data_IF_101408962425
#
_entry.id   IF_101408962425
#
_cell.length_a   1.000
_cell.length_b   1.000
_cell.length_c   1.000
_cell.angle_alpha   90.00
_cell.angle_beta   90.00
_cell.angle_gamma   90.00
#
_symmetry.space_group_name_H-M   'P 1'
#
loop_
_entity.id
_entity.type
_entity.pdbx_description
1 polymer ?
#
# COMPACT_ATOMS: atom_id res chain seq x y z
N UNK A 1 -15.77 1.28 -19.41
CA UNK A 1 -15.20 0.38 -19.43
C UNK A 1 -15.93 -0.49 -18.81
N UNK A 2 -15.19 -2.17 -19.62
CA UNK A 2 -16.10 -3.58 -19.22
C UNK A 2 -14.77 -4.37 -18.06
N UNK A 3 -13.76 -2.95 -18.01
CA UNK A 3 -12.88 -3.17 -16.59
C UNK A 3 -12.71 -2.51 -15.58
N UNK A 4 -14.23 -1.65 -15.30
CA UNK A 4 -14.52 -1.08 -14.09
C UNK A 4 -15.49 -1.99 -13.52
N UNK A 5 -14.75 -1.63 -11.95
CA UNK A 5 -15.39 -2.83 -10.92
C UNK A 5 -17.18 -2.30 -11.34
N UNK A 6 -18.05 -3.34 -11.43
CA UNK A 6 -19.36 -3.75 -11.02
C UNK A 6 -20.11 -2.74 -9.75
N UNK A 7 -21.15 -2.22 -9.52
CA UNK A 7 -21.39 -0.94 -8.56
C UNK A 7 -21.54 -2.31 -7.31
N UNK A 8 -21.66 -3.45 -7.58
CA UNK A 8 -22.23 -3.99 -6.21
C UNK A 8 -21.01 -4.70 -5.57
N UNK A 9 -19.54 -4.50 -6.28
CA UNK A 9 -18.17 -4.95 -5.55
C UNK A 9 -17.79 -3.70 -4.89
N UNK A 10 -18.15 -2.46 -5.74
CA UNK A 10 -17.79 -0.74 -5.48
C UNK A 10 -18.58 -0.83 -3.69
N UNK A 11 -19.53 -1.30 -3.48
CA UNK A 11 -20.57 -0.70 -2.71
C UNK A 11 -19.57 -2.03 -1.24
N UNK A 12 -19.45 -3.07 -1.64
CA UNK A 12 -18.88 -4.13 -0.77
C UNK A 12 -17.56 -3.69 -0.24
N UNK A 13 -17.19 -2.47 -1.29
CA UNK A 13 -15.32 -1.97 -0.82
C UNK A 13 -16.09 -0.95 -0.15
N UNK A 14 -17.02 -0.56 0.16
CA UNK A 14 -17.00 0.60 0.70
C UNK A 14 -16.97 2.01 -0.19
N UNK A 15 -17.25 1.72 -1.63
CA UNK A 15 -17.45 2.80 -2.52
C UNK A 15 -18.90 2.63 -3.04
N UNK A 16 -20.01 3.51 -3.14
CA UNK A 16 -19.21 5.42 -3.40
C UNK A 16 -18.89 5.63 -1.82
N UNK A 17 -19.00 4.76 -0.81
CA UNK A 17 -18.57 5.72 0.60
C UNK A 17 -19.75 6.47 1.27
N UNK A 18 -19.72 6.40 2.16
CA UNK A 18 -20.45 8.08 2.80
C UNK A 18 -19.56 9.12 2.46
N UNK A 19 -19.60 10.17 1.82
CA UNK A 19 -19.13 11.11 1.47
C UNK A 19 -19.44 12.42 2.61
N UNK A 20 -18.20 13.19 3.05
CA UNK A 20 -18.57 13.86 4.23
C UNK A 20 -19.09 15.11 3.68
N UNK A 21 -19.75 16.21 4.37
CA UNK A 21 -20.68 17.16 4.29
C UNK A 21 -19.69 18.09 3.61
N UNK A 22 -19.40 19.18 2.69
CA UNK A 22 -18.90 19.41 1.75
C UNK A 22 -17.77 19.23 0.82
N UNK A 23 -17.56 17.77 0.68
CA UNK A 23 -16.53 16.30 -0.01
C UNK A 23 -16.34 17.20 -1.08
N UNK A 24 -16.18 18.09 -2.26
CA UNK A 24 -15.84 18.70 -3.17
C UNK A 24 -14.63 19.66 -2.40
N UNK A 25 -15.23 20.58 -1.26
CA UNK A 25 -14.39 21.49 -0.99
C UNK A 25 -13.07 20.64 -0.04
N UNK A 26 -13.91 19.93 0.81
CA UNK A 26 -11.95 19.47 1.11
C UNK A 26 -11.34 18.62 0.46
N UNK A 27 -11.78 18.08 -0.51
CA UNK A 27 -11.04 17.34 -1.65
C UNK A 27 -10.07 18.03 -2.30
N UNK A 28 -10.46 19.29 -2.46
CA UNK A 28 -9.88 20.49 -3.56
C UNK A 28 -9.00 21.00 -2.40
N UNK A 29 -8.97 21.48 -1.03
CA UNK A 29 -8.26 21.54 0.17
C UNK A 29 -7.13 20.49 0.46
N UNK A 30 -7.49 19.62 0.68
CA UNK A 30 -7.08 18.48 0.91
C UNK A 30 -5.87 18.23 -0.26
N UNK A 31 -6.18 18.17 -1.83
CA UNK A 31 -5.00 18.62 -2.87
C UNK A 31 -4.18 19.46 -2.59
N UNK A 32 -4.98 20.69 -2.45
CA UNK A 32 -3.45 21.92 -2.36
C UNK A 32 -2.87 21.22 -1.25
N UNK A 33 -3.12 21.11 0.13
CA UNK A 33 -2.11 20.66 0.82
C UNK A 33 -0.89 19.79 0.51
N UNK A 34 -1.60 18.62 -0.22
CA UNK A 34 -0.73 17.76 -1.08
C UNK A 34 0.19 18.37 -1.86
N UNK A 35 0.23 19.23 -2.63
CA UNK A 35 0.38 20.30 -3.80
C UNK A 35 1.94 20.94 -2.76
N UNK A 36 1.15 21.36 -2.03
CA UNK A 36 2.29 22.10 -0.86
C UNK A 36 3.37 21.63 0.01
N UNK A 37 2.60 20.00 0.23
CA UNK A 37 3.58 19.46 1.65
C UNK A 37 4.68 18.38 0.47
N UNK A 38 4.47 17.85 -0.87
CA UNK A 38 4.79 17.02 -1.60
C UNK A 38 5.10 18.07 -2.88
N UNK A 39 6.08 19.11 -3.49
CA UNK A 39 6.62 19.42 -4.44
C UNK A 39 6.67 19.07 -5.85
N UNK A 40 7.00 17.78 -5.55
CA UNK A 40 7.33 16.62 -6.54
C UNK A 40 5.94 16.57 -7.60
N UNK A 41 4.87 16.17 -6.71
CA UNK A 41 3.33 16.33 -7.06
C UNK A 41 3.07 17.31 -7.96
N UNK A 42 3.48 18.75 -8.00
CA UNK A 42 3.43 19.66 -9.03
C UNK A 42 3.88 19.80 -10.04
N UNK A 43 5.39 19.05 -9.54
CA UNK A 43 6.40 18.98 -10.85
C UNK A 43 5.55 17.87 -11.82
N UNK A 44 5.72 16.89 -11.02
CA UNK A 44 4.75 15.95 -12.17
C UNK A 44 3.84 16.09 -12.86
N UNK A 45 2.63 17.00 -11.88
CA UNK A 45 1.56 17.53 -12.48
C UNK A 45 1.84 18.20 -13.86
N UNK A 46 2.66 19.18 -14.05
CA UNK A 46 2.91 19.75 -15.16
C UNK A 46 4.31 19.52 -15.94
N UNK A 47 5.02 18.85 -15.84
CA UNK A 47 6.05 18.32 -16.63
C UNK A 47 6.02 17.39 -17.80
N UNK A 48 4.86 16.69 -17.60
CA UNK A 48 4.58 15.52 -18.32
C UNK A 48 3.88 16.02 -19.66
N UNK A 49 4.63 15.34 -20.43
CA UNK A 49 4.19 15.88 -22.48
C UNK A 49 3.67 14.76 -22.72
N UNK A 50 3.15 14.10 -21.91
CA UNK A 50 2.38 13.09 -22.40
C UNK A 50 2.95 12.12 -23.61
N UNK A 51 4.44 11.85 -23.62
CA UNK A 51 5.00 10.81 -24.71
C UNK A 51 4.19 9.66 -24.99
N UNK A 52 4.23 8.86 -23.88
CA UNK A 52 3.33 7.32 -24.00
C UNK A 52 4.56 6.51 -23.27
N UNK A 53 5.90 7.08 -23.27
CA UNK A 53 6.85 5.98 -22.84
C UNK A 53 6.48 4.91 -21.53
N UNK A 54 5.41 5.30 -20.80
CA UNK A 54 5.09 4.46 -19.50
C UNK A 54 4.31 3.51 -20.27
N UNK A 55 3.48 3.56 -21.18
CA UNK A 55 2.34 3.09 -21.70
C UNK A 55 2.31 1.56 -21.35
N UNK A 56 3.33 1.10 -22.67
CA UNK A 56 3.11 -0.58 -22.66
C UNK A 56 3.98 -1.04 -21.43
N UNK A 57 4.53 -0.89 -20.55
CA UNK A 57 5.15 -0.63 -19.06
C UNK A 57 4.13 -0.91 -17.87
N UNK A 58 2.65 -0.88 -18.16
CA UNK A 58 1.94 -0.70 -16.90
C UNK A 58 1.20 -2.09 -17.39
N UNK A 59 1.28 -3.30 -16.72
CA UNK A 59 0.54 -4.55 -16.73
C UNK A 59 -0.97 -4.53 -16.50
N UNK A 60 -1.66 -3.49 -16.04
CA UNK A 60 -2.99 -3.31 -15.94
C UNK A 60 -3.20 -2.80 -17.49
N UNK A 61 -2.98 -1.65 -17.58
CA UNK A 61 -2.60 -1.58 -19.02
C UNK A 61 -2.97 -2.33 -19.84
N UNK A 62 -1.52 -3.55 -19.78
CA UNK A 62 -1.37 -4.76 -21.20
C UNK A 62 -2.44 -5.62 -20.57
N UNK A 63 -2.99 -5.66 -19.65
CA UNK A 63 -4.06 -6.56 -19.79
C UNK A 63 -5.65 -5.95 -20.14
N UNK A 64 -6.24 -4.97 -19.53
CA UNK A 64 -7.29 -4.34 -19.67
C UNK A 64 -7.16 -3.80 -21.20
N UNK A 65 -6.50 -2.63 -22.04
CA UNK A 65 -6.27 -2.28 -22.84
C UNK A 65 -7.14 -0.95 -22.35
N UNK A 66 -7.63 -0.70 -21.32
CA UNK A 66 -8.35 0.69 -21.14
C UNK A 66 -7.60 1.90 -21.38
N UNK A 67 -7.43 2.85 -22.06
CA UNK A 67 -6.49 4.20 -22.13
C UNK A 67 -6.35 4.83 -20.53
N UNK A 68 -7.38 4.59 -19.66
CA UNK A 68 -7.57 5.11 -18.21
C UNK A 68 -6.62 4.23 -17.73
N UNK A 69 -6.17 3.10 -17.85
CA UNK A 69 -5.26 2.60 -17.27
C UNK A 69 -3.56 2.75 -17.67
N UNK A 70 -3.69 3.79 -18.86
CA UNK A 70 -2.08 3.98 -19.03
C UNK A 70 -1.91 4.69 -18.30
N UNK A 71 -0.59 4.73 -17.65
CA UNK A 71 0.16 5.53 -16.54
C UNK A 71 -0.27 7.31 -16.78
N UNK A 72 -0.11 7.48 -17.81
CA UNK A 72 -0.54 8.99 -18.50
C UNK A 72 -1.47 9.17 -18.27
N UNK A 73 -2.75 8.03 -18.45
CA UNK A 73 -4.13 8.29 -18.58
C UNK A 73 -4.56 8.36 -17.33
N UNK A 74 -3.66 8.10 -16.40
CA UNK A 74 -4.08 7.96 -14.65
C UNK A 74 -3.50 9.52 -14.03
N UNK A 75 -2.45 10.02 -14.31
CA UNK A 75 -1.79 11.32 -14.51
C UNK A 75 -2.98 12.21 -14.84
N UNK A 76 -3.74 12.03 -16.34
CA UNK A 76 -4.42 12.99 -16.77
C UNK A 76 -5.54 12.88 -15.81
N UNK A 77 -6.22 12.16 -15.40
CA UNK A 77 -7.03 12.14 -14.52
C UNK A 77 -7.14 13.39 -13.40
N UNK A 78 -5.77 13.22 -12.13
CA UNK A 78 -5.80 14.07 -11.41
C UNK A 78 -5.29 15.39 -11.59
N UNK A 79 -4.55 15.88 -13.10
CA UNK A 79 -3.98 16.77 -13.77
C UNK A 79 -5.45 17.63 -14.35
N UNK A 80 -6.37 17.27 -14.49
CA UNK A 80 -7.64 17.95 -15.20
C UNK A 80 -7.89 18.40 -14.31
N UNK A 81 -8.16 17.53 -13.32
CA UNK A 81 -8.81 18.14 -11.69
C UNK A 81 -7.75 19.52 -11.33
N UNK A 82 -6.59 18.87 -11.19
CA UNK A 82 -5.47 20.35 -10.46
C UNK A 82 -5.72 21.35 -11.40
N UNK A 83 -5.46 21.21 -12.99
CA UNK A 83 -5.56 22.68 -13.81
C UNK A 83 -7.08 23.23 -13.12
N UNK A 84 -7.93 22.69 -13.22
CA UNK A 84 -8.91 23.34 -12.84
C UNK A 84 -8.98 24.17 -11.63
N UNK A 85 -8.51 24.07 -10.67
CA UNK A 85 -8.84 25.25 -9.41
C UNK A 85 -7.24 25.57 -9.26
N UNK A 86 -6.45 25.03 -9.43
CA UNK A 86 -4.98 25.46 -8.96
C UNK A 86 -4.07 26.10 -10.33
N UNK A 87 -4.76 26.33 -11.26
CA UNK A 87 -3.94 27.05 -12.74
C UNK A 87 -4.28 28.24 -12.92
N UNK A 88 -4.24 29.31 -13.21
CA UNK A 88 -4.74 30.36 -14.35
C UNK A 88 -5.38 30.27 -15.30
N UNK A 89 -4.63 29.54 -16.78
CA UNK A 89 -5.67 28.74 -17.18
C UNK A 89 -6.87 28.03 -17.36
N UNK A 90 -6.69 26.84 -16.32
CA UNK A 90 -7.79 26.54 -15.96
C UNK A 90 -8.95 26.94 -15.31
N UNK A 91 -8.70 27.92 -14.80
CA UNK A 91 -10.11 29.01 -14.03
C UNK A 91 -10.50 29.83 -14.99
N UNK A 92 -9.91 30.24 -15.55
CA UNK A 92 -10.23 31.14 -17.29
C UNK A 92 -10.85 30.83 -18.51
N UNK A 93 -9.77 29.14 -19.07
CA UNK A 93 -10.21 28.68 -19.93
C UNK A 93 -10.07 27.17 -19.70
N UNK A 94 -10.99 26.11 -19.22
CA UNK A 94 -11.25 25.32 -18.91
C UNK A 94 -11.05 24.05 -19.58
N UNK A 95 -12.02 24.59 -20.97
CA UNK A 95 -12.08 23.74 -22.21
C UNK A 95 -10.73 23.54 -22.93
N UNK A 96 -9.99 24.32 -22.91
CA UNK A 96 -8.94 24.66 -23.53
C UNK A 96 -7.54 24.15 -23.36
N UNK A 97 -7.64 23.76 -21.73
CA UNK A 97 -6.29 23.19 -21.19
C UNK A 97 -7.25 22.03 -20.44
N UNK A 98 -8.07 21.27 -20.95
CA UNK A 98 -8.78 20.01 -20.92
C UNK A 98 -9.16 19.92 -19.27
N UNK A 99 -9.01 21.30 -18.62
CA UNK A 99 -9.39 21.22 -17.14
C UNK A 99 -10.98 20.76 -16.92
N UNK A 100 -11.59 20.05 -15.83
CA UNK A 100 -12.54 19.59 -15.45
C UNK A 100 -12.83 19.44 -13.97
N UNK A 101 -14.57 19.79 -13.76
CA UNK A 101 -14.51 20.23 -12.12
C UNK A 101 -14.49 18.89 -11.50
N UNK A 102 -14.41 18.63 -10.12
CA UNK A 102 -14.68 17.60 -9.57
C UNK A 102 -15.45 17.48 -9.60
N UNK A 103 -16.17 16.64 -9.97
CA UNK A 103 -17.91 15.99 -10.00
C UNK A 103 -17.71 14.39 -9.35
N UNK A 104 -18.87 14.14 -9.22
CA UNK A 104 -19.30 12.55 -8.89
C UNK A 104 -18.26 11.93 -9.87
N UNK A 105 -19.17 11.69 -11.03
CA UNK A 105 -18.19 11.20 -12.00
C UNK A 105 -16.95 10.77 -12.31
N UNK A 106 -16.23 12.30 -11.94
CA UNK A 106 -14.57 12.41 -12.07
C UNK A 106 -14.20 11.19 -10.77
N UNK A 107 -15.06 11.45 -9.67
CA UNK A 107 -14.61 10.67 -8.21
C UNK A 107 -14.84 9.20 -8.46
N UNK A 108 -15.50 8.90 -9.22
CA UNK A 108 -16.09 7.39 -9.77
C UNK A 108 -14.87 6.91 -10.19
N UNK A 109 -14.40 7.77 -11.25
CA UNK A 109 -13.20 7.29 -12.38
C UNK A 109 -11.62 7.33 -11.52
N UNK A 110 -11.77 8.54 -10.96
CA UNK A 110 -10.95 7.86 -9.67
C UNK A 110 -10.74 6.89 -8.64
N UNK A 111 -11.77 6.72 -7.92
CA UNK A 111 -11.66 5.27 -7.55
C UNK A 111 -11.39 4.33 -7.84
N UNK A 112 -11.86 3.83 -9.35
CA UNK A 112 -11.81 3.03 -10.24
C UNK A 112 -10.45 2.76 -10.74
N UNK A 113 -9.73 3.64 -11.52
CA UNK A 113 -8.14 3.75 -11.92
C UNK A 113 -7.24 3.79 -11.27
N UNK A 114 -7.18 4.66 -10.04
CA UNK A 114 -6.37 4.89 -8.87
C UNK A 114 -6.29 3.55 -8.09
N UNK A 115 -7.13 2.91 -7.64
CA UNK A 115 -7.27 1.32 -6.88
C UNK A 115 -6.64 0.13 -7.90
N UNK A 116 -7.16 0.41 -9.02
CA UNK A 116 -6.27 -0.93 -9.96
C UNK A 116 -4.95 -0.60 -9.78
N UNK A 117 -4.29 0.51 -9.55
CA UNK A 117 -3.01 1.08 -9.56
C UNK A 117 -2.27 -0.26 -8.61
N UNK A 118 -1.39 -1.31 -8.71
CA UNK A 118 -0.35 -1.79 -7.97
C UNK A 118 0.90 -0.87 -7.27
N UNK A 119 1.06 0.41 -7.98
CA UNK A 119 2.01 1.00 -7.12
C UNK A 119 3.45 0.44 -7.52
N UNK A 120 3.75 -0.60 -8.43
CA UNK A 120 4.79 -1.28 -8.88
C UNK A 120 5.85 -0.35 -8.98
N UNK A 121 5.88 1.19 -9.23
CA UNK A 121 6.70 1.98 -10.27
C UNK A 121 7.52 1.94 -11.47
N UNK A 122 6.98 0.95 -12.13
CA UNK A 122 7.93 0.69 -13.62
C UNK A 122 7.35 1.71 -14.54
N UNK A 123 6.08 2.68 -14.42
CA UNK A 123 6.21 3.54 -15.24
C UNK A 123 7.42 5.13 -15.30
N UNK A 124 7.21 5.27 -13.41
CA UNK A 124 8.85 5.79 -13.36
C UNK A 124 10.01 5.31 -13.77
N UNK A 125 9.97 4.10 -13.57
CA UNK A 125 11.50 4.01 -14.53
C UNK A 125 12.12 4.11 -15.87
N UNK A 126 10.54 3.75 -16.45
CA UNK A 126 11.06 3.78 -18.18
C UNK A 126 10.50 5.89 -18.17
N UNK A 127 9.85 6.52 -17.41
CA UNK A 127 9.29 7.64 -17.74
C UNK A 127 11.01 8.41 -17.92
N UNK A 128 11.02 9.08 -19.17
CA UNK A 128 12.44 10.06 -19.74
C UNK A 128 12.25 11.41 -18.90
N UNK A 129 11.35 11.92 -17.86
CA UNK A 129 11.45 13.01 -17.10
C UNK A 129 11.70 12.09 -15.96
N UNK A 130 11.48 11.61 -15.36
CA UNK A 130 11.28 10.44 -13.73
C UNK A 130 10.60 11.16 -13.54
N UNK A 131 8.70 11.26 -13.80
CA UNK A 131 7.46 10.97 -13.28
C UNK A 131 7.29 9.90 -12.71
N UNK A 132 6.90 10.30 -11.18
CA UNK A 132 6.24 8.81 -10.75
C UNK A 132 5.13 8.98 -10.57
N UNK A 133 4.30 8.11 -11.92
CA UNK A 133 2.02 8.18 -11.35
C UNK A 133 1.90 7.49 -10.19
N UNK A 134 2.92 6.17 -9.52
CA UNK A 134 2.72 5.93 -8.31
C UNK A 134 2.41 6.73 -7.21
N UNK A 135 3.11 8.37 -7.22
CA UNK A 135 2.90 9.07 -6.29
C UNK A 135 1.77 9.96 -6.70
N UNK A 136 1.42 9.93 -7.57
CA UNK A 136 0.16 10.97 -8.18
C UNK A 136 -1.05 9.95 -8.00
N UNK A 137 -1.17 8.84 -8.02
CA UNK A 137 -1.74 7.58 -7.55
C UNK A 137 -2.31 7.54 -6.08
N UNK A 138 -1.20 7.77 -5.34
CA UNK A 138 -1.12 7.72 -4.05
C UNK A 138 -1.96 8.92 -3.25
N UNK A 139 -1.27 9.94 -3.84
CA UNK A 139 -1.98 11.30 -3.67
C UNK A 139 -3.22 11.40 -3.82
N UNK A 140 -3.97 11.00 -4.73
CA UNK A 140 -5.03 10.81 -5.35
C UNK A 140 -6.17 9.92 -4.08
N UNK A 141 -5.51 8.60 -3.73
CA UNK A 141 -6.11 7.56 -2.47
C UNK A 141 -6.27 8.65 -1.43
N UNK A 142 -5.15 9.58 -0.70
CA UNK A 142 -4.88 10.01 0.18
C UNK A 142 -6.53 11.33 -0.09
N UNK A 143 -6.40 12.29 -1.29
CA UNK A 143 -7.97 12.32 -1.38
C UNK A 143 -9.13 11.91 -1.17
N UNK A 144 -9.14 10.89 -1.87
CA UNK A 144 -10.36 10.36 -1.57
C UNK A 144 -10.58 9.77 -0.45
N UNK A 145 -9.49 9.10 0.73
CA UNK A 145 -9.77 9.06 1.90
C UNK A 145 -10.13 9.79 3.11
N UNK A 146 -10.00 10.97 2.52
CA UNK A 146 -10.10 12.17 3.55
C UNK A 146 -11.15 12.89 3.48
N UNK A 147 -12.48 12.53 2.41
CA UNK A 147 -13.62 12.57 2.14
C UNK A 147 -14.36 11.45 2.04
N UNK A 148 -14.07 10.44 2.62
CA UNK A 148 -14.80 9.40 2.80
C UNK A 148 -14.94 8.16 1.80
N UNK A 149 -14.18 8.57 0.94
CA UNK A 149 -14.05 7.34 -0.34
C UNK A 149 -12.84 6.36 -0.03
N UNK A 150 -12.50 6.06 1.26
CA UNK A 150 -11.41 4.51 1.26
C UNK A 150 -11.67 3.62 0.97
N UNK A 151 -10.75 2.40 0.59
CA UNK A 151 -11.20 1.36 0.48
C UNK A 151 -11.32 0.75 2.27
N UNK A 152 -12.71 0.76 2.45
CA UNK A 152 -13.25 -0.27 3.44
C UNK A 152 -12.08 -1.30 4.22
N UNK A 153 -12.16 -2.28 3.20
CA UNK A 153 -10.85 -3.19 3.49
C UNK A 153 -9.32 -3.01 4.31
N UNK A 154 -8.75 -2.31 3.36
CA UNK A 154 -7.75 -1.26 3.63
C UNK A 154 -7.72 -1.06 5.45
N UNK A 155 -8.78 0.14 5.41
CA UNK A 155 -8.75 0.58 6.41
C UNK A 155 -9.49 -0.45 7.50
N UNK A 156 -9.64 -1.53 7.80
CA UNK A 156 -10.13 -2.33 8.54
C UNK A 156 -9.32 -3.12 8.89
N UNK A 157 -8.13 -3.65 8.05
CA UNK A 157 -7.37 -3.68 8.29
C UNK A 157 -6.00 -2.93 9.42
N UNK A 158 -6.00 -1.33 8.79
CA UNK A 158 -5.03 -0.94 9.44
C UNK A 158 -6.06 -0.82 10.74
N UNK A 159 -7.09 -0.43 11.09
CA UNK A 159 -7.70 -0.59 12.51
C UNK A 159 -7.15 -1.75 13.05
N UNK A 160 -7.50 -3.30 12.86
CA UNK A 160 -7.22 -4.31 13.34
C UNK A 160 -5.63 -4.44 14.04
N UNK A 161 -4.77 -3.81 13.09
CA UNK A 161 -3.07 -4.08 13.34
C UNK A 161 -2.81 -2.86 14.26
N UNK A 162 -3.39 -1.71 14.47
CA UNK A 162 -3.46 -0.62 15.37
C UNK A 162 -3.74 -1.67 16.90
N UNK A 163 -5.22 -2.21 16.73
CA UNK A 163 -5.36 -2.47 17.99
C UNK A 163 -5.20 -4.03 18.65
N UNK A 164 -4.42 -4.78 17.64
CA UNK A 164 -4.08 -6.30 17.85
C UNK A 164 -2.76 -6.59 17.47
N UNK A 165 -2.20 -5.78 16.26
CA UNK A 165 -0.80 -6.40 16.38
C UNK A 165 -0.87 -6.64 15.23
N UNK A 166 -1.68 -7.36 14.40
CA UNK A 166 -1.76 -8.26 13.13
C UNK A 166 -2.90 -7.70 12.38
N UNK A 167 -3.22 -8.51 11.04
CA UNK A 167 -4.05 -7.88 9.72
C UNK A 167 -5.11 -8.70 10.43
N UNK A 168 -4.93 -9.70 10.41
CA UNK A 168 -6.24 -10.99 11.01
C UNK A 168 -6.90 -10.39 12.26
N UNK A 169 -6.44 -9.58 13.22
CA UNK A 169 -6.38 -9.11 14.34
C UNK A 169 -6.94 -10.74 15.23
N UNK A 170 -6.09 -11.48 14.70
CA UNK A 170 -5.34 -12.42 16.05
C UNK A 170 -4.68 -12.14 17.53
N UNK A 171 -5.57 -12.48 18.58
CA UNK A 171 -5.19 -11.88 20.16
C UNK A 171 -3.78 -13.64 20.17
N UNK A 172 -2.59 -12.73 20.50
CA UNK A 172 -1.19 -13.28 20.98
C UNK A 172 -1.76 -14.86 20.96
N UNK A 173 -2.23 -15.01 22.30
CA UNK A 173 -1.96 -16.39 22.71
C UNK A 173 -2.87 -17.61 21.13
N UNK A 174 -3.85 -16.82 20.25
CA UNK A 174 -4.36 -17.76 19.37
C UNK A 174 -3.63 -17.61 18.24
N UNK A 175 -2.95 -16.74 18.16
CA UNK A 175 -1.25 -16.63 17.63
C UNK A 175 -0.33 -17.69 17.62
N UNK A 176 0.04 -17.72 19.30
CA UNK A 176 0.79 -18.51 19.44
C UNK A 176 0.03 -20.28 19.34
N UNK A 177 -1.22 -20.86 19.94
CA UNK A 177 -1.19 -21.65 19.31
C UNK A 177 -1.89 -22.32 18.21
N UNK A 178 -1.63 -21.16 17.05
CA UNK A 178 -1.59 -21.25 15.63
C UNK A 178 -0.09 -21.52 15.44
N UNK A 179 0.91 -21.21 15.68
CA UNK A 179 2.50 -21.57 15.79
C UNK A 179 2.59 -22.36 16.16
N UNK A 180 2.36 -23.38 17.32
CA UNK A 180 2.33 -24.47 18.07
C UNK A 180 1.75 -25.75 16.90
N UNK A 181 0.82 -25.30 16.50
CA UNK A 181 0.07 -26.49 15.34
C UNK A 181 0.73 -26.16 14.23
N UNK A 182 1.70 -25.75 14.04
CA UNK A 182 2.38 -25.29 12.85
C UNK A 182 3.75 -26.51 12.91
N UNK A 183 4.26 -26.23 14.32
CA UNK A 183 5.26 -27.30 14.49
C UNK A 183 4.92 -28.72 14.78
N UNK A 184 3.70 -29.11 15.34
CA UNK A 184 3.37 -30.89 15.10
C UNK A 184 3.17 -30.83 13.34
N UNK A 185 2.41 -29.72 12.52
CA UNK A 185 2.60 -30.18 11.43
C UNK A 185 3.43 -30.76 10.90
N UNK A 186 4.73 -30.18 11.35
CA UNK A 186 6.02 -30.10 10.35
C UNK A 186 6.89 -30.99 10.68
N UNK A 187 7.02 -31.51 12.13
CA UNK A 187 7.16 -32.50 12.66
C UNK A 187 6.87 -33.41 12.02
N UNK A 188 5.62 -33.86 12.03
CA UNK A 188 4.46 -34.92 11.58
C UNK A 188 4.96 -35.29 10.15
N UNK A 189 5.20 -34.40 9.38
CA UNK A 189 5.72 -34.84 8.08
C UNK A 189 6.51 -34.91 7.59
N UNK A 190 8.07 -34.33 8.32
CA UNK A 190 9.24 -34.07 7.88
C UNK A 190 10.05 -34.73 9.17
N UNK A 191 9.49 -35.54 10.06
CA UNK A 191 10.58 -35.61 11.29
C UNK A 191 11.22 -34.62 11.87
N UNK A 192 11.60 -33.18 11.72
CA UNK A 192 12.58 -32.42 11.95
C UNK A 192 11.62 -31.65 12.89
N UNK A 193 11.90 -31.09 14.29
CA UNK A 193 11.52 -30.36 15.21
C UNK A 193 12.41 -28.83 14.79
N UNK A 194 11.14 -28.74 13.69
CA UNK A 194 11.36 -26.47 13.51
C UNK A 194 10.58 -26.53 14.36
N UNK A 195 10.87 -24.84 15.03
CA UNK A 195 10.28 -24.07 15.63
C UNK A 195 9.82 -22.60 15.41
N UNK A 196 8.68 -22.01 15.23
CA UNK A 196 7.97 -21.10 15.15
C UNK A 196 7.89 -20.13 16.16
N UNK A 197 9.60 -19.36 16.55
CA UNK A 197 9.57 -18.92 17.88
C UNK A 197 8.82 -17.06 17.94
N UNK A 198 7.87 -16.85 19.22
CA UNK A 198 7.22 -15.81 18.65
C UNK A 198 7.77 -14.74 20.00
N UNK A 199 8.18 -13.64 20.01
CA UNK A 199 8.43 -12.65 20.60
C UNK A 199 9.68 -13.19 21.56
N UNK A 200 11.10 -13.76 20.64
CA UNK A 200 11.86 -14.29 21.58
C UNK A 200 13.28 -13.36 21.38
N UNK A 201 13.38 -12.59 22.75
CA UNK A 201 14.84 -11.59 22.72
C UNK A 201 16.43 -12.58 21.97
N UNK A 202 16.35 -11.25 21.82
CA UNK A 202 18.10 -11.42 20.85
C UNK A 202 18.27 -12.56 20.23
N UNK A 203 17.40 -12.30 19.14
CA UNK A 203 17.18 -13.48 18.10
C UNK A 203 18.15 -12.78 17.09
N UNK A 204 18.83 -13.25 16.01
CA UNK A 204 19.18 -12.74 15.24
C UNK A 204 18.81 -12.15 13.77
N UNK A 205 17.43 -12.89 13.96
CA UNK A 205 16.71 -12.22 12.89
C UNK A 205 15.05 -11.84 13.36
N UNK A 206 14.54 -10.72 13.06
CA UNK A 206 12.57 -11.08 13.37
C UNK A 206 12.38 -11.03 11.72
N UNK A 207 11.77 -11.82 11.71
CA UNK A 207 10.97 -12.09 10.15
C UNK A 207 9.10 -11.54 10.42
N UNK A 208 9.57 -10.49 9.50
CA UNK A 208 8.06 -9.64 9.14
C UNK A 208 7.44 -10.45 7.87
N UNK A 209 6.11 -10.89 8.49
CA UNK A 209 5.48 -11.62 7.40
C UNK A 209 4.18 -11.26 7.56
N UNK A 210 3.01 -10.80 6.26
CA UNK A 210 1.81 -10.92 6.46
C UNK A 210 0.93 -11.63 7.14
N UNK A 211 0.08 -11.98 8.06
CA UNK A 211 -0.67 -12.97 9.06
C UNK A 211 -1.20 -13.67 8.21
N UNK A 212 -1.47 -13.46 6.70
CA UNK A 212 -1.54 -15.00 5.83
C UNK A 212 -0.64 -15.77 5.52
N UNK A 213 -0.23 -15.81 6.15
CA UNK A 213 1.03 -16.99 6.30
C UNK A 213 0.85 -17.66 7.31
N UNK A 214 -0.06 -17.61 8.50
CA UNK A 214 -0.37 -18.27 9.91
C UNK A 214 -1.36 -18.99 8.90
N UNK A 215 -2.33 -19.14 8.19
CA UNK A 215 -3.68 -19.88 8.05
C UNK A 215 -3.86 -19.94 6.39
N UNK A 216 -3.20 -19.33 5.71
CA UNK A 216 -3.95 -18.87 3.93
C UNK A 216 -2.48 -20.26 3.56
N UNK A 217 -3.15 -21.20 2.47
CA UNK A 217 -2.75 -22.21 1.11
C UNK A 217 -2.66 -21.19 0.28
N UNK A 218 -1.81 -21.11 -0.53
CA UNK A 218 -0.05 -21.76 0.18
C UNK A 218 1.02 -20.85 0.69
N UNK A 219 0.29 -19.61 1.49
CA UNK A 219 1.13 -18.76 2.09
C UNK A 219 1.26 -19.32 3.37
N UNK A 220 1.13 -20.17 4.19
CA UNK A 220 1.73 -20.86 5.18
C UNK A 220 2.69 -21.99 4.70
N UNK A 221 2.98 -22.61 3.43
CA UNK A 221 3.95 -23.33 2.95
C UNK A 221 5.17 -22.45 2.91
N UNK A 222 5.20 -21.10 2.66
CA UNK A 222 5.88 -19.96 2.54
C UNK A 222 6.97 -19.54 3.87
N UNK A 223 5.88 -19.95 5.32
CA UNK A 223 6.29 -19.46 6.53
C UNK A 223 7.12 -21.00 7.16
N UNK A 224 6.40 -21.81 7.01
CA UNK A 224 7.37 -23.08 6.87
C UNK A 224 8.29 -23.31 6.68
N UNK A 225 8.43 -22.41 5.23
CA UNK A 225 9.85 -22.88 4.42
C UNK A 225 10.55 -22.18 5.12
N UNK A 226 10.60 -20.44 5.66
CA UNK A 226 11.69 -20.07 5.96
C UNK A 226 11.99 -20.89 7.45
N UNK A 227 11.03 -21.40 7.72
CA UNK A 227 11.59 -21.98 9.37
C UNK A 227 12.49 -23.17 9.39
N UNK A 228 12.24 -23.78 7.89
CA UNK A 228 12.97 -25.25 7.90
C UNK A 228 14.40 -24.65 7.12
N UNK A 229 14.88 -23.25 6.52
CA UNK A 229 15.62 -22.30 6.00
C UNK A 229 16.48 -22.09 7.24
N UNK A 230 15.84 -21.61 8.17
CA UNK A 230 16.47 -20.87 9.71
C UNK A 230 17.32 -21.76 10.00
N UNK A 231 16.56 -22.83 10.46
CA UNK A 231 16.68 -24.11 11.20
C UNK A 231 18.12 -24.83 10.59
N UNK A 232 17.80 -25.51 8.88
CA UNK A 232 18.88 -25.58 8.59
C UNK A 232 20.14 -25.19 8.79
N UNK A 233 20.36 -23.57 8.36
CA UNK A 233 21.16 -22.82 8.86
C UNK A 233 22.00 -22.70 10.47
N UNK A 234 20.91 -22.66 10.65
CA UNK A 234 21.01 -22.20 12.33
C UNK A 234 21.02 -21.14 13.01
N UNK A 235 20.62 -20.46 12.38
CA UNK A 235 20.05 -19.06 12.22
C UNK A 235 18.63 -18.80 13.37
N UNK A 236 19.19 -17.89 14.27
CA UNK A 236 18.09 -17.58 15.20
C UNK A 236 17.22 -16.38 15.03
N UNK A 237 15.63 -17.00 14.97
CA UNK A 237 15.20 -15.67 14.47
C UNK A 237 13.62 -15.92 15.36
N UNK A 238 12.81 -14.44 15.44
CA UNK A 238 11.62 -14.90 16.06
C UNK A 238 10.68 -13.88 15.14
N UNK A 239 9.51 -14.45 15.34
CA UNK A 239 8.14 -13.29 14.94
C UNK A 239 7.65 -12.20 16.07
N UNK A 240 6.74 -11.52 15.57
CA UNK A 240 6.40 -10.68 16.37
C UNK A 240 4.54 -11.03 16.93
N UNK A 241 4.55 -10.60 17.72
CA UNK A 241 2.96 -10.30 18.11
C UNK A 241 2.71 -8.52 17.94
N UNK A 242 3.59 -7.77 18.58
CA UNK A 242 3.43 -6.60 18.29
C UNK A 242 3.35 -5.74 16.73
N UNK A 243 3.85 -6.73 15.40
CA UNK A 243 4.35 -5.91 14.30
C UNK A 243 4.22 -7.23 13.34
N UNK A 244 3.68 -6.93 12.30
CA UNK A 244 3.38 -7.88 11.13
C UNK A 244 3.34 -7.03 10.15
N UNK A 245 3.59 -7.44 8.31
CA UNK A 245 3.69 -6.96 7.18
C UNK A 245 2.09 -5.78 7.06
N UNK A 246 2.11 -5.27 7.31
CA UNK A 246 0.93 -4.25 7.25
C UNK A 246 1.19 -2.67 6.62
N UNK A 247 2.10 -2.49 6.80
CA UNK A 247 2.16 -0.61 5.90
C UNK A 247 1.74 -0.38 4.80
N UNK A 248 2.42 -1.55 4.20
CA UNK A 248 1.70 -1.47 2.54
C UNK A 248 0.13 -1.15 2.48
N UNK A 249 -1.03 -1.34 2.99
CA UNK A 249 -2.10 -1.28 3.40
C UNK A 249 -2.35 0.62 3.78
N UNK A 250 -1.47 0.99 3.96
CA UNK A 250 -1.43 2.65 4.17
C UNK A 250 -0.83 2.86 3.02
N UNK A 251 0.10 2.81 2.25
CA UNK A 251 -0.06 3.27 0.45
C UNK A 251 -1.04 2.97 -0.13
N UNK A 252 -1.92 1.55 0.19
CA UNK A 252 -3.19 1.19 -0.57
C UNK A 252 -4.17 2.48 -0.64
N UNK A 253 -4.13 2.76 0.53
CA UNK A 253 -5.25 4.27 1.11
C UNK A 253 -4.61 5.55 0.84
N UNK A 254 -3.21 5.62 0.22
CA UNK A 254 -2.39 6.68 0.05
C UNK A 254 -1.99 7.80 1.32
N UNK A 255 -2.54 6.73 2.71
CA UNK A 255 -2.29 7.64 3.60
C UNK A 255 -0.38 7.48 4.32
N UNK A 256 0.22 8.12 4.10
CA UNK A 256 2.06 8.28 4.70
C UNK A 256 1.63 8.11 6.11
N UNK A 257 0.82 9.00 7.24
CA UNK A 257 0.63 8.67 8.45
C UNK A 257 0.75 7.32 8.75
N UNK A 258 -0.69 6.40 8.19
CA UNK A 258 -0.57 5.08 8.90
C UNK A 258 0.53 4.47 7.88
N UNK A 259 0.93 4.47 6.88
CA UNK A 259 2.58 3.84 6.50
C UNK A 259 3.67 4.20 7.59
N UNK A 260 3.28 5.03 8.02
CA UNK A 260 4.79 6.24 9.37
C UNK A 260 3.89 5.11 10.65
N UNK A 261 2.64 4.80 10.87
CA UNK A 261 2.64 4.51 12.21
C UNK A 261 2.86 2.95 12.25
N UNK A 262 2.69 2.35 11.06
CA UNK A 262 2.49 0.96 10.93
C UNK A 262 4.39 0.19 10.72
N UNK A 263 4.80 1.18 10.17
CA UNK A 263 6.71 1.33 9.98
C UNK A 263 7.08 1.02 11.64
N UNK A 264 6.70 2.18 12.01
CA UNK A 264 7.43 2.46 13.74
C UNK A 264 7.23 0.88 14.49
N UNK A 265 5.89 0.41 14.24
CA UNK A 265 5.36 -1.02 14.97
C UNK A 265 6.66 -1.84 14.79
N UNK A 266 6.86 -1.94 13.32
CA UNK A 266 8.02 -3.21 13.38
C UNK A 266 9.44 -2.32 13.82
N UNK A 267 9.74 -0.88 13.98
CA UNK A 267 10.80 -0.50 14.84
C UNK A 267 10.98 -1.24 15.97
N UNK A 268 9.87 -0.89 16.44
CA UNK A 268 9.54 -1.07 17.92
C UNK A 268 9.46 -2.41 18.43
N UNK A 269 9.13 -3.22 17.29
CA UNK A 269 9.13 -5.03 17.68
C UNK A 269 11.29 -5.22 17.66
N UNK A 270 11.56 -4.49 16.65
CA UNK A 270 13.02 -5.11 16.74
C UNK A 270 13.97 -4.57 17.76
N UNK A 271 13.83 -3.35 18.36
CA UNK A 271 14.33 -2.33 18.89
C UNK A 271 14.30 -3.16 20.35
N UNK A 272 12.35 -3.77 20.91
CA UNK A 272 12.44 -4.68 22.12
C UNK A 272 12.78 -6.10 22.12
N UNK A 273 12.84 -6.59 21.09
CA UNK A 273 13.32 -7.80 20.95
C UNK A 273 14.66 -8.16 20.56
N UNK A 274 15.48 -6.81 20.18
CA UNK A 274 17.14 -6.78 20.36
C UNK A 274 17.82 -7.51 19.48
N UNK A 275 16.72 -7.81 18.03
CA UNK A 275 17.26 -8.48 16.87
C UNK A 275 18.28 -7.19 16.12
N UNK A 276 19.04 -8.38 15.68
CA UNK A 276 20.33 -7.46 14.88
C UNK A 276 19.82 -7.36 13.47
N UNK A 277 18.84 -8.12 12.73
CA UNK A 277 18.10 -8.18 11.75
C UNK A 277 16.49 -8.04 11.02
N UNK A 278 16.01 -7.31 10.23
CA UNK A 278 14.80 -7.34 10.00
C UNK A 278 14.74 -8.00 8.50
N UNK A 279 13.70 -8.93 8.17
CA UNK A 279 13.55 -10.08 7.46
C UNK A 279 12.23 -9.96 6.56
N UNK A 280 11.98 -8.81 5.46
CA UNK A 280 10.79 -9.20 5.23
C UNK A 280 10.56 -10.54 4.18
N UNK A 281 9.03 -10.62 4.42
CA UNK A 281 8.72 -12.07 3.93
C UNK A 281 8.54 -11.84 2.37
N UNK A 282 7.40 -12.75 2.00
CA UNK A 282 7.00 -13.07 0.10
C UNK A 282 6.38 -11.46 -0.21
N UNK A 283 5.61 -10.44 0.85
CA UNK A 283 5.02 -9.29 -0.02
C UNK A 283 5.53 -8.36 -0.86
N UNK A 284 5.26 -8.26 -2.48
CA UNK A 284 6.31 -7.33 -3.34
C UNK A 284 6.06 -6.18 -2.66
N UNK A 285 4.40 -5.55 -2.25
CA UNK A 285 4.10 -4.48 -1.51
C UNK A 285 5.06 -4.23 0.04
N UNK A 286 4.22 -4.69 0.61
CA UNK A 286 5.25 -4.58 1.76
C UNK A 286 6.90 -4.44 1.80
N UNK A 287 7.93 -5.18 0.91
CA UNK A 287 9.01 -4.68 0.23
C UNK A 287 9.20 -3.79 0.10
N UNK A 288 8.26 -3.15 -1.11
CA UNK A 288 8.36 -1.69 -1.20
C UNK A 288 8.11 -0.72 -0.21
N UNK A 289 7.51 -1.01 0.38
CA UNK A 289 6.96 0.35 1.35
C UNK A 289 8.25 -0.03 2.79
N UNK A 290 9.13 -1.10 2.57
CA UNK A 290 10.15 -1.56 3.48
C UNK A 290 11.32 -0.78 2.64
N UNK A 291 11.69 -1.16 1.88
CA UNK A 291 12.59 -0.65 1.16
C UNK A 291 12.43 1.03 0.46
N UNK A 292 11.73 1.72 0.18
CA UNK A 292 11.58 2.72 0.05
C UNK A 292 11.32 3.96 1.11
N UNK A 293 10.81 3.45 1.93
CA UNK A 293 10.14 3.87 3.34
C UNK A 293 10.15 4.34 4.45
N UNK A 294 10.05 2.96 4.75
CA UNK A 294 11.03 2.37 6.43
C UNK A 294 12.14 3.19 6.80
N UNK A 295 13.36 3.53 6.20
CA UNK A 295 14.20 4.53 6.76
C UNK A 295 13.62 5.76 6.95
N UNK A 296 12.79 6.72 5.65
CA UNK A 296 12.56 8.01 5.47
C UNK A 296 11.30 8.28 6.82
N UNK A 297 10.37 7.32 6.75
CA UNK A 297 9.02 7.22 7.45
C UNK A 297 9.51 6.32 9.05
N UNK A 298 10.36 5.85 9.57
CA UNK A 298 10.24 5.32 10.96
C UNK A 298 11.99 6.10 11.28
N UNK A 299 12.90 6.38 10.64
CA UNK A 299 13.79 6.65 10.57
C UNK A 299 15.14 5.40 10.35
N UNK A 300 16.68 6.18 10.19
CA UNK A 300 17.41 4.87 9.84
C UNK A 300 17.19 3.77 11.08
N UNK A 301 17.73 2.48 10.57
CA UNK A 301 18.14 1.41 10.92
C UNK A 301 19.72 1.15 10.72
N UNK A 302 20.20 1.12 11.74
CA UNK A 302 21.85 1.02 11.75
C UNK A 302 22.30 -0.47 11.57
#
# INVERSE_FOLDING_TARGET
>A
SPFKSKEEFQTSLGYPGELVDNWQEKAIDKMGDLLTKYRSLRVYLDSCIQCGACTDKCHYYQGTKDPKNMPVGRQNLMRSVYRRYFTLPGKYFPKLVGAKDLTKEVLEDWYSYYHQCSQCRRCAVFCPIGIDTAEISMAAREVMDSIGVGQKYCNEIISKVHKIGNNLGLPEPALADTLEGLEEDVLEETEVDVKFPLDVKDSDVLLVTPSADFFAEPHVDGLIGYAKVFHQAGISWTLSSHASEAANFGMFIGSYDNMKKLAMRIREAALELNVKRIVFGECGHAWRVAYSFLNTLAGPFD
#
